data_IF_990214067561
#
_entry.id   IF_990214067561
#
_cell.length_a   1.000
_cell.length_b   1.000
_cell.length_c   1.000
_cell.angle_alpha   90.00
_cell.angle_beta   90.00
_cell.angle_gamma   90.00
#
_symmetry.space_group_name_H-M   'P 1'
#
loop_
_entity.id
_entity.type
_entity.pdbx_description
1 polymer ?
#
# COMPACT_ATOMS: atom_id res chain seq x y z
N UNK A 1 -9.94 36.66 6.34
CA UNK A 1 -10.25 37.05 4.46
C UNK A 1 -10.51 36.04 3.84
N UNK A 2 -11.65 35.42 3.49
CA UNK A 2 -12.11 34.87 2.51
C UNK A 2 -11.94 33.28 2.46
N UNK A 3 -11.66 32.12 2.76
CA UNK A 3 -11.34 30.64 2.34
C UNK A 3 -13.21 30.41 1.45
N UNK A 4 -12.79 31.29 0.21
CA UNK A 4 -13.61 30.83 -0.77
C UNK A 4 -13.62 29.73 -1.53
N UNK A 5 -13.52 28.34 -0.75
CA UNK A 5 -13.26 27.61 -2.00
C UNK A 5 -15.09 27.21 -2.45
N UNK A 6 -15.00 27.42 -3.92
CA UNK A 6 -16.28 27.46 -5.00
C UNK A 6 -17.04 25.71 -4.28
N UNK A 7 -18.45 26.24 -4.00
CA UNK A 7 -18.74 25.22 -3.37
C UNK A 7 -19.18 24.32 -4.54
N UNK A 8 -18.48 22.87 -4.92
CA UNK A 8 -18.33 21.88 -5.87
C UNK A 8 -16.86 21.87 -6.50
N UNK A 9 -16.33 22.98 -6.46
CA UNK A 9 -14.89 22.30 -6.96
C UNK A 9 -13.98 21.11 -5.91
N UNK A 10 -12.65 20.55 -6.63
CA UNK A 10 -12.24 19.67 -5.93
C UNK A 10 -11.47 20.27 -5.07
N UNK A 11 -11.07 19.28 -3.96
CA UNK A 11 -9.93 20.50 -3.09
C UNK A 11 -8.16 20.15 -3.90
N UNK A 12 -7.73 21.45 -3.80
CA UNK A 12 -6.50 21.52 -4.57
C UNK A 12 -5.50 20.45 -3.39
N UNK A 13 -4.51 19.90 -4.78
CA UNK A 13 -3.47 18.49 -4.02
C UNK A 13 -2.20 19.11 -4.84
N UNK A 14 -0.96 19.42 -4.12
CA UNK A 14 0.37 19.25 -4.27
C UNK A 14 0.97 17.92 -3.53
N UNK A 15 2.02 17.18 -5.08
CA UNK A 15 2.51 16.10 -4.64
C UNK A 15 4.11 16.78 -4.01
N UNK A 16 4.75 16.03 -2.76
CA UNK A 16 6.11 16.71 -2.54
C UNK A 16 6.91 15.38 -3.30
N UNK A 17 8.11 15.85 -3.84
CA UNK A 17 8.56 14.96 -4.77
C UNK A 17 8.18 14.75 -6.07
N UNK A 18 9.20 14.64 -7.05
CA UNK A 18 9.14 14.39 -8.71
C UNK A 18 9.57 12.79 -9.15
N UNK A 19 9.70 12.56 -8.22
CA UNK A 19 10.23 11.00 -8.40
C UNK A 19 9.40 10.04 -9.00
N UNK A 20 9.61 8.62 -9.09
CA UNK A 20 9.13 7.42 -9.26
C UNK A 20 7.63 7.44 -8.89
N UNK A 21 7.42 7.74 -7.30
CA UNK A 21 6.42 7.53 -6.23
C UNK A 21 5.23 8.63 -6.69
N UNK A 22 6.28 9.44 -6.86
CA UNK A 22 5.16 10.89 -7.07
C UNK A 22 4.54 10.53 -8.63
N UNK A 23 5.32 10.66 -9.77
CA UNK A 23 4.15 10.31 -11.00
C UNK A 23 3.49 9.34 -10.86
N UNK A 24 3.84 8.02 -10.16
CA UNK A 24 2.47 6.42 -9.86
C UNK A 24 1.21 7.79 -9.12
N UNK A 25 1.71 8.49 -8.53
CA UNK A 25 0.43 9.49 -7.74
C UNK A 25 -0.15 9.90 -8.20
N UNK A 26 0.57 10.89 -8.89
CA UNK A 26 -0.11 11.81 -9.87
C UNK A 26 -0.88 11.26 -10.73
N UNK A 27 -0.73 9.90 -11.67
CA UNK A 27 -1.92 9.37 -12.34
C UNK A 27 -2.66 8.66 -11.46
N UNK A 28 -2.63 8.12 -10.09
CA UNK A 28 -3.46 7.30 -9.39
C UNK A 28 -4.63 8.41 -9.46
N UNK A 29 -4.09 9.75 -8.92
CA UNK A 29 -5.02 11.15 -8.74
C UNK A 29 -5.72 11.51 -10.23
N UNK A 30 -4.94 11.30 -11.55
CA UNK A 30 -5.69 11.40 -12.93
C UNK A 30 -7.06 10.38 -13.37
N UNK A 31 -6.19 8.98 -12.65
CA UNK A 31 -7.45 7.98 -12.51
C UNK A 31 -9.06 7.97 -12.35
N UNK A 32 -8.49 8.64 -10.57
CA UNK A 32 -9.61 8.70 -9.48
C UNK A 32 -10.88 10.11 -10.25
N UNK A 33 -9.66 11.12 -10.73
CA UNK A 33 -10.64 12.28 -11.23
C UNK A 33 -11.59 11.37 -12.49
N UNK A 34 -11.04 10.83 -13.38
CA UNK A 34 -11.34 10.05 -14.57
C UNK A 34 -12.88 9.49 -14.42
N UNK A 35 -12.58 8.23 -13.38
CA UNK A 35 -13.69 7.60 -12.42
C UNK A 35 -14.50 8.34 -11.82
N UNK A 36 -14.45 9.56 -11.16
CA UNK A 36 -15.32 10.64 -10.80
C UNK A 36 -16.20 11.05 -12.03
N UNK A 37 -15.16 11.50 -12.65
CA UNK A 37 -16.33 12.35 -13.77
C UNK A 37 -17.41 11.24 -14.76
N UNK A 38 -16.79 10.52 -14.77
CA UNK A 38 -17.53 9.16 -15.51
C UNK A 38 -18.54 8.56 -14.69
N UNK A 39 -18.63 8.81 -13.07
CA UNK A 39 -19.91 8.68 -12.52
C UNK A 39 -20.91 9.90 -12.02
N UNK A 40 -20.48 11.10 -13.20
CA UNK A 40 -21.24 12.56 -13.04
C UNK A 40 -20.96 12.87 -11.71
N UNK A 41 -19.75 12.89 -11.05
CA UNK A 41 -19.68 13.76 -9.69
C UNK A 41 -18.09 14.47 -10.36
N UNK A 42 -18.02 15.48 -10.09
CA UNK A 42 -17.13 16.58 -9.72
C UNK A 42 -15.65 16.01 -8.93
N UNK A 43 -14.19 16.05 -9.31
CA UNK A 43 -13.23 15.28 -9.01
C UNK A 43 -12.96 15.77 -7.25
N UNK A 44 -12.39 14.49 -6.65
CA UNK A 44 -12.30 15.30 -5.22
C UNK A 44 -11.13 16.40 -4.91
N UNK A 45 -10.17 15.75 -5.73
CA UNK A 45 -8.83 15.99 -5.80
C UNK A 45 -8.43 16.91 -6.64
N UNK A 46 -8.26 18.15 -7.33
CA UNK A 46 -7.36 18.51 -8.43
C UNK A 46 -5.93 18.59 -7.94
N UNK A 47 -4.83 18.13 -8.75
CA UNK A 47 -3.79 18.28 -8.92
C UNK A 47 -3.12 19.50 -9.59
N UNK A 48 -2.55 20.24 -8.63
CA UNK A 48 -1.84 21.69 -9.15
C UNK A 48 -0.15 21.42 -9.68
N UNK A 49 0.37 20.24 -8.95
CA UNK A 49 2.24 20.04 -9.50
C UNK A 49 2.57 19.54 -8.23
N UNK A 50 4.12 19.60 -8.40
CA UNK A 50 4.86 18.51 -7.67
C UNK A 50 5.30 19.87 -6.80
N UNK A 51 5.87 19.76 -5.67
CA UNK A 51 6.94 20.49 -4.86
C UNK A 51 8.53 19.23 -4.87
N UNK A 52 9.63 19.80 -5.23
CA UNK A 52 10.35 19.07 -5.49
C UNK A 52 12.01 19.88 -4.92
N UNK A 53 12.77 19.30 -3.90
CA UNK A 53 14.31 20.50 -3.05
C UNK A 53 15.13 20.81 -4.91
N UNK A 54 14.89 19.98 -5.62
CA UNK A 54 16.07 19.76 -6.52
C UNK A 54 15.82 21.32 -7.47
N UNK A 55 16.30 22.20 -7.78
CA UNK A 55 16.22 23.09 -7.69
C UNK A 55 16.44 23.28 -9.84
N UNK A 56 17.23 22.00 -10.19
CA UNK A 56 16.62 21.99 -11.51
C UNK A 56 15.78 21.40 -12.39
N UNK A 57 14.88 21.00 -11.52
CA UNK A 57 13.32 20.83 -11.70
C UNK A 57 12.73 21.68 -11.68
N UNK A 58 12.74 22.93 -10.96
CA UNK A 58 11.42 23.89 -10.59
C UNK A 58 11.30 24.32 -12.33
N UNK A 59 9.59 24.70 -12.16
CA UNK A 59 9.20 25.29 -13.60
C UNK A 59 9.30 24.17 -14.99
N UNK A 60 9.96 22.94 -14.58
CA UNK A 60 9.73 21.93 -15.77
C UNK A 60 8.33 21.26 -15.54
N UNK A 61 8.19 20.30 -16.18
CA UNK A 61 7.06 19.59 -16.11
C UNK A 61 7.55 17.66 -16.22
N UNK A 62 7.06 16.98 -15.00
CA UNK A 62 7.25 15.49 -15.07
C UNK A 62 6.14 15.35 -15.41
N UNK A 63 5.76 14.06 -16.59
CA UNK A 63 4.84 13.74 -17.28
C UNK A 63 3.33 14.57 -16.98
N UNK A 64 3.67 15.62 -17.55
CA UNK A 64 2.40 16.74 -17.77
C UNK A 64 2.11 16.97 -16.37
N UNK A 65 3.18 17.27 -15.25
CA UNK A 65 2.98 17.74 -14.08
C UNK A 65 3.94 18.67 -13.63
N UNK A 66 3.57 19.95 -13.50
CA UNK A 66 4.77 21.04 -12.87
C UNK A 66 5.50 21.12 -12.00
N UNK A 67 6.31 21.56 -12.13
CA UNK A 67 7.30 21.35 -10.42
C UNK A 67 7.14 22.79 -9.84
N UNK A 68 6.46 23.07 -9.03
CA UNK A 68 5.97 24.25 -8.79
C UNK A 68 7.31 24.98 -7.45
N UNK A 69 8.32 24.36 -7.39
CA UNK A 69 8.90 24.94 -6.87
C UNK A 69 9.80 23.91 -5.71
N UNK A 70 10.08 24.18 -4.32
CA UNK A 70 10.79 23.65 -3.31
C UNK A 70 9.87 22.96 -2.39
N UNK A 71 9.67 22.24 -1.84
CA UNK A 71 9.08 21.96 -0.70
C UNK A 71 8.72 22.55 0.54
N UNK A 72 9.18 23.62 0.41
CA UNK A 72 8.88 24.18 1.57
C UNK A 72 7.66 25.58 1.44
N UNK A 73 7.34 25.70 -0.09
CA UNK A 73 6.60 26.45 -0.86
C UNK A 73 4.72 25.68 -0.56
N UNK A 74 4.79 24.55 0.24
CA UNK A 74 3.38 24.12 0.42
C UNK A 74 3.04 25.15 1.32
N UNK A 75 3.90 26.22 2.23
CA UNK A 75 3.22 27.28 3.21
C UNK A 75 2.63 28.29 2.70
N UNK A 76 2.97 28.73 0.92
CA UNK A 76 1.84 29.33 0.08
C UNK A 76 0.97 28.96 -0.22
N UNK A 77 0.61 27.44 0.17
CA UNK A 77 -0.43 26.85 -0.08
C UNK A 77 -1.41 26.30 0.68
N UNK A 78 -1.65 27.15 1.92
CA UNK A 78 -2.53 27.05 3.36
C UNK A 78 -4.04 25.63 2.90
N UNK A 79 -4.89 26.03 1.78
CA UNK A 79 -5.55 25.73 1.64
C UNK A 79 -5.36 23.87 0.46
N UNK A 80 -4.62 24.07 0.23
CA UNK A 80 -4.19 22.79 -0.74
C UNK A 80 -3.80 21.44 0.13
N UNK A 81 -4.61 20.32 -0.19
CA UNK A 81 -4.06 19.06 0.40
C UNK A 81 -2.86 18.78 0.02
N UNK A 82 -2.02 18.06 0.63
CA UNK A 82 -0.93 17.36 0.16
C UNK A 82 -0.71 15.93 0.31
N UNK A 83 0.56 15.28 -0.50
CA UNK A 83 0.84 13.72 -0.28
C UNK A 83 2.23 13.78 -0.16
N UNK A 84 3.03 13.50 0.42
CA UNK A 84 4.32 13.39 0.40
C UNK A 84 4.76 11.62 -0.91
N UNK A 85 5.34 11.65 -1.51
CA UNK A 85 6.10 10.77 -2.38
C UNK A 85 7.25 10.64 -2.83
N UNK A 86 7.68 10.34 -1.69
CA UNK A 86 9.77 10.42 -1.56
C UNK A 86 9.37 8.84 -1.00
N UNK A 87 10.32 8.40 -1.35
CA UNK A 87 11.55 7.08 -0.46
C UNK A 87 11.93 6.51 -1.56
N UNK A 88 12.79 5.59 -1.04
CA UNK A 88 13.25 4.16 -1.92
C UNK A 88 13.74 3.08 -1.15
N UNK A 89 14.35 1.89 -1.40
CA UNK A 89 14.86 1.15 -0.81
C UNK A 89 15.85 1.70 -0.16
N UNK A 90 17.08 2.01 -0.82
CA UNK A 90 18.21 3.11 -0.16
C UNK A 90 18.23 3.88 0.51
N UNK A 91 16.99 4.72 0.94
CA UNK A 91 16.64 5.80 2.36
C UNK A 91 14.83 5.57 2.24
N UNK A 92 14.55 4.82 2.99
CA UNK A 92 12.61 4.28 3.30
C UNK A 92 12.40 5.15 4.97
N UNK A 93 13.25 5.59 5.04
CA UNK A 93 13.45 7.23 6.54
C UNK A 93 12.82 8.43 5.76
N UNK A 94 13.48 8.43 4.53
CA UNK A 94 12.86 10.30 3.81
C UNK A 94 11.66 10.19 4.17
N UNK A 95 10.82 9.57 3.85
CA UNK A 95 9.22 10.31 4.31
C UNK A 95 8.92 10.51 5.39
N UNK A 96 9.28 10.34 6.68
CA UNK A 96 9.02 10.54 7.68
C UNK A 96 9.31 11.32 8.03
N UNK A 97 11.06 11.76 7.71
CA UNK A 97 11.90 13.06 8.15
C UNK A 97 11.66 14.25 7.10
N UNK A 98 10.72 14.65 5.99
CA UNK A 98 9.95 15.29 5.04
C UNK A 98 9.17 15.38 5.72
N UNK A 99 7.90 14.68 6.06
CA UNK A 99 6.56 14.91 6.93
C UNK A 99 6.85 15.99 8.01
N UNK A 100 7.78 15.09 9.10
CA UNK A 100 8.28 16.12 10.18
C UNK A 100 8.77 17.32 9.78
N UNK A 101 9.75 17.75 9.00
CA UNK A 101 10.10 18.93 8.59
C UNK A 101 8.93 19.85 7.72
N UNK A 102 8.07 19.06 7.15
CA UNK A 102 6.79 20.03 7.24
C UNK A 102 6.23 20.54 8.24
N UNK A 103 5.79 19.72 8.82
CA UNK A 103 5.18 19.59 10.06
C UNK A 103 3.59 19.99 10.05
N UNK A 104 3.22 19.82 8.91
CA UNK A 104 1.59 20.07 8.88
C UNK A 104 0.34 19.41 9.37
N UNK A 105 -0.65 19.83 9.85
CA UNK A 105 -1.35 18.70 10.44
C UNK A 105 -1.97 17.65 9.87
N UNK A 106 -2.66 16.26 10.55
CA UNK A 106 -3.39 15.63 9.69
C UNK A 106 -4.09 15.77 9.20
N UNK A 107 -5.16 16.64 9.17
CA UNK A 107 -5.83 17.13 8.20
C UNK A 107 -5.54 17.59 6.73
N UNK A 108 -4.11 17.91 6.67
CA UNK A 108 -3.88 18.65 5.19
C UNK A 108 -3.13 17.44 4.50
N UNK A 109 -3.06 16.15 5.19
CA UNK A 109 -2.81 15.21 4.33
C UNK A 109 -3.48 14.04 3.83
N UNK A 110 -3.82 14.18 2.08
CA UNK A 110 -4.53 13.42 1.37
C UNK A 110 -4.52 12.33 1.18
N UNK A 111 -5.45 11.20 1.64
CA UNK A 111 -5.18 9.76 1.24
C UNK A 111 -5.48 9.45 -0.21
N UNK A 112 -4.42 9.22 -1.10
CA UNK A 112 -4.75 8.84 -2.87
C UNK A 112 -5.28 7.26 -3.11
N UNK A 113 -6.31 6.89 -3.39
CA UNK A 113 -6.78 5.69 -3.92
C UNK A 113 -7.17 5.06 -5.26
N UNK A 114 -6.35 4.67 -5.70
CA UNK A 114 -6.54 4.38 -7.32
C UNK A 114 -8.04 3.41 -7.37
N UNK A 115 -8.37 4.01 -8.58
CA UNK A 115 -10.35 3.90 -8.81
C UNK A 115 -10.27 1.99 -8.66
N UNK A 116 -9.07 1.77 -8.87
CA UNK A 116 -8.99 0.10 -9.10
C UNK A 116 -8.43 -0.74 -7.53
N UNK A 117 -8.28 -0.15 -6.87
CA UNK A 117 -7.87 -1.11 -5.34
C UNK A 117 -9.51 -1.15 -4.91
N UNK A 118 -8.99 -2.26 -4.36
CA UNK A 118 -9.92 -3.26 -3.81
C UNK A 118 -10.09 -3.19 -2.30
N UNK A 119 -10.66 -2.12 -1.76
CA UNK A 119 -10.84 -1.88 -0.36
C UNK A 119 -11.61 -1.72 0.25
N UNK A 120 -11.70 -2.85 1.05
CA UNK A 120 -12.99 -3.77 2.24
C UNK A 120 -13.65 -2.21 2.90
N UNK A 121 -15.05 -2.30 2.99
CA UNK A 121 -15.64 -1.44 3.87
C UNK A 121 -14.86 -1.69 5.63
N UNK A 122 -14.79 -2.51 5.84
CA UNK A 122 -14.34 -3.07 7.28
C UNK A 122 -12.66 -2.45 7.78
N UNK A 123 -12.10 -1.72 6.01
CA UNK A 123 -10.39 -2.05 5.67
C UNK A 123 -10.48 -0.14 6.09
N UNK A 124 -9.34 0.08 6.34
CA UNK A 124 -9.06 2.49 6.46
C UNK A 124 -7.43 2.37 5.79
N UNK A 125 -7.66 3.56 5.99
CA UNK A 125 -6.45 3.98 5.53
C UNK A 125 -6.16 5.19 6.02
N UNK A 126 -5.09 5.55 6.63
CA UNK A 126 -4.68 7.13 7.31
C UNK A 126 -4.35 8.03 6.63
N UNK A 127 -3.95 8.88 7.25
CA UNK A 127 -4.26 10.52 6.24
C UNK A 127 -2.46 10.03 5.84
N UNK A 128 -2.52 10.90 4.53
CA UNK A 128 -0.74 11.07 3.69
C UNK A 128 -0.74 9.71 2.89
N UNK A 129 -1.58 8.94 2.79
CA UNK A 129 -1.29 7.08 2.54
C UNK A 129 -1.86 7.40 0.74
N UNK A 130 -1.19 6.27 0.53
CA UNK A 130 -1.49 6.10 -1.76
C UNK A 130 -1.50 4.79 -1.63
N UNK A 131 -2.34 4.42 -1.86
CA UNK A 131 -3.15 3.03 -2.60
C UNK A 131 -2.99 2.88 -3.78
N UNK A 132 -2.03 2.23 -4.44
CA UNK A 132 -1.77 2.24 -6.30
C UNK A 132 -2.45 0.78 -6.65
N UNK A 133 -2.62 1.25 -8.02
CA UNK A 133 -3.70 0.25 -9.15
C UNK A 133 -3.75 -1.13 -8.32
N UNK A 134 -5.02 -1.81 -8.43
CA UNK A 134 -5.34 -3.04 -7.99
C UNK A 134 -4.50 -3.84 -6.75
N UNK A 135 -4.32 -2.63 -6.10
CA UNK A 135 -3.76 -3.35 -4.40
C UNK A 135 -5.20 -4.22 -3.94
N UNK A 136 -5.28 -5.23 -2.89
CA UNK A 136 -6.30 -5.26 -2.20
C UNK A 136 -6.47 -5.37 -0.72
N UNK A 137 -6.74 -5.10 -0.19
CA UNK A 137 -7.26 -4.77 1.85
C UNK A 137 -8.72 -5.72 1.65
N UNK A 138 -8.16 -6.81 2.07
CA UNK A 138 -9.81 -7.78 2.61
C UNK A 138 -10.97 -7.91 3.79
N UNK A 139 -9.87 -7.61 4.78
CA UNK A 139 -11.44 -7.67 5.84
C UNK A 139 -10.30 -7.09 7.06
N UNK A 140 -10.88 -6.03 7.57
CA UNK A 140 -9.90 -4.98 8.74
C UNK A 140 -9.01 -4.63 8.85
N UNK A 141 -8.55 -4.58 7.51
CA UNK A 141 -7.09 -3.85 7.55
C UNK A 141 -6.85 -2.77 7.78
N UNK A 142 -6.21 -2.29 8.58
CA UNK A 142 -5.69 -1.24 9.36
C UNK A 142 -4.43 -0.92 8.62
N UNK A 143 -4.09 0.84 7.35
CA UNK A 143 -3.06 1.04 7.37
C UNK A 143 -3.08 2.58 8.26
N UNK A 144 -1.95 2.94 8.63
CA UNK A 144 -1.48 3.93 9.36
C UNK A 144 -1.22 5.19 8.39
N UNK A 145 -1.02 6.22 8.87
CA UNK A 145 -0.59 7.60 8.38
C UNK A 145 0.81 7.56 7.41
N UNK A 146 0.51 8.11 6.16
CA UNK A 146 1.83 7.87 4.97
C UNK A 146 2.47 6.89 4.80
N UNK A 147 1.35 5.69 4.73
CA UNK A 147 1.75 4.09 3.94
C UNK A 147 1.83 4.35 2.57
N UNK A 148 2.55 3.50 1.92
CA UNK A 148 2.80 3.41 0.50
C UNK A 148 2.09 2.09 0.19
N UNK A 149 1.34 1.84 -0.73
CA UNK A 149 0.48 0.54 -1.14
C UNK A 149 1.28 1.04 -2.78
N UNK A 150 2.20 0.08 -3.51
CA UNK A 150 2.35 0.19 -4.88
C UNK A 150 1.76 -0.96 -5.11
N UNK A 151 1.03 -0.93 -6.58
CA UNK A 151 0.29 -1.66 -7.40
C UNK A 151 0.27 -3.06 -6.92
N UNK A 152 -0.69 -3.79 -7.18
CA UNK A 152 -0.88 -5.47 -6.89
C UNK A 152 -0.23 -6.17 -5.74
N UNK A 153 -0.74 -5.00 -4.72
CA UNK A 153 -0.15 -6.06 -3.35
C UNK A 153 -1.15 -6.15 -2.72
N UNK A 154 -1.59 -7.31 -2.01
CA UNK A 154 -2.44 -7.71 -1.18
C UNK A 154 -2.52 -7.72 0.52
N UNK A 155 -3.07 -7.12 1.18
CA UNK A 155 -3.33 -7.80 2.59
C UNK A 155 -4.61 -7.96 2.80
N UNK A 156 -4.32 -9.31 3.68
CA UNK A 156 -5.30 -10.26 4.00
C UNK A 156 -6.36 -9.58 5.08
N UNK A 157 -7.14 -10.66 6.25
CA UNK A 157 -7.68 -9.80 7.13
C UNK A 157 -6.37 -10.21 8.47
N UNK A 158 -6.94 -9.06 8.91
CA UNK A 158 -6.11 -8.52 10.35
C UNK A 158 -4.86 -7.65 10.51
N UNK A 159 -4.76 -7.54 9.10
CA UNK A 159 -3.42 -6.91 8.95
C UNK A 159 -3.21 -5.32 8.97
N UNK A 160 -1.89 -5.14 10.22
CA UNK A 160 -1.73 -3.79 10.75
C UNK A 160 -0.25 -3.27 9.77
N UNK A 161 -0.29 -2.26 9.20
CA UNK A 161 0.97 -1.26 8.59
C UNK A 161 1.10 -0.11 9.56
N UNK A 162 1.73 0.13 9.91
CA UNK A 162 1.72 1.20 10.83
C UNK A 162 2.56 2.47 10.40
N UNK A 163 2.61 3.99 10.63
CA UNK A 163 2.97 4.89 10.14
C UNK A 163 4.21 4.63 9.05
N UNK A 164 3.87 5.03 7.91
CA UNK A 164 5.19 5.32 6.73
C UNK A 164 5.60 3.95 6.30
N UNK A 165 5.45 2.79 6.73
CA UNK A 165 5.34 1.33 5.53
C UNK A 165 4.98 1.80 4.34
N UNK A 166 6.22 1.03 3.59
CA UNK A 166 6.65 0.65 2.20
C UNK A 166 6.04 -0.34 1.73
N UNK A 167 4.79 -0.57 1.48
CA UNK A 167 4.68 -2.45 0.66
C UNK A 167 4.91 -2.09 -0.76
N UNK A 168 5.91 -2.59 -1.55
CA UNK A 168 6.40 -2.20 -2.72
C UNK A 168 5.28 -3.81 -3.37
N UNK A 169 5.44 -3.39 -4.90
CA UNK A 169 4.46 -4.11 -5.64
C UNK A 169 4.33 -5.49 -5.86
N UNK A 170 3.34 -6.12 -5.74
CA UNK A 170 3.03 -7.42 -5.65
C UNK A 170 3.37 -7.94 -4.32
N UNK A 171 3.59 -7.50 -3.06
CA UNK A 171 4.01 -8.06 -1.80
C UNK A 171 2.79 -8.67 -1.58
N UNK A 172 2.78 -9.96 -0.99
CA UNK A 172 1.43 -10.60 -0.20
C UNK A 172 1.75 -10.65 1.06
N UNK A 173 0.60 -10.71 1.62
CA UNK A 173 0.67 -10.62 3.26
C UNK A 173 -0.08 -11.59 4.03
N UNK A 174 -0.34 -13.05 4.35
CA UNK A 174 -0.72 -13.46 4.81
C UNK A 174 -1.69 -12.70 6.25
N UNK A 175 -2.45 -13.42 6.74
CA UNK A 175 -3.84 -12.39 7.95
C UNK A 175 -2.97 -12.37 9.05
N UNK A 176 -3.45 -11.36 9.97
CA UNK A 176 -2.75 -11.17 10.99
C UNK A 176 -1.41 -10.73 11.49
N UNK A 177 -0.33 -9.97 9.92
CA UNK A 177 0.68 -9.56 9.90
C UNK A 177 0.55 -8.39 10.56
N UNK A 178 1.90 -7.92 10.66
CA UNK A 178 2.27 -6.72 11.44
C UNK A 178 3.32 -5.86 10.83
N UNK A 179 3.08 -5.12 10.64
CA UNK A 179 4.00 -4.14 9.46
C UNK A 179 4.78 -3.04 10.33
N UNK A 180 5.26 -2.94 11.46
CA UNK A 180 5.85 -2.05 12.00
C UNK A 180 6.73 -0.39 11.51
N UNK A 181 6.01 0.57 12.02
CA UNK A 181 6.19 1.72 11.71
C UNK A 181 7.72 1.66 10.85
N UNK A 182 8.00 2.48 9.50
CA UNK A 182 8.24 2.54 8.34
C UNK A 182 9.43 1.57 8.20
N UNK A 183 8.99 -0.10 8.41
CA UNK A 183 9.70 -0.60 7.33
C UNK A 183 9.15 -1.15 5.94
N UNK A 184 10.17 -1.41 5.11
CA UNK A 184 10.21 -1.86 3.91
C UNK A 184 9.55 -3.27 3.41
N UNK A 185 8.88 -3.25 2.75
CA UNK A 185 8.65 -4.88 2.25
C UNK A 185 9.05 -4.70 0.84
N UNK A 186 9.74 -5.36 0.39
CA UNK A 186 10.35 -5.39 -1.49
C UNK A 186 8.93 -6.15 -1.97
N UNK A 187 9.21 -5.76 -3.07
CA UNK A 187 8.05 -6.03 -4.82
C UNK A 187 8.50 -7.68 -4.51
N UNK A 188 6.98 -7.66 -4.60
CA UNK A 188 7.40 -9.72 -4.74
C UNK A 188 7.12 -10.57 -3.21
N UNK A 189 7.55 -9.67 -2.54
CA UNK A 189 8.50 -10.71 -1.18
C UNK A 189 6.53 -11.28 -0.36
N UNK A 190 6.43 -12.13 0.08
CA UNK A 190 5.50 -12.99 0.45
C UNK A 190 6.13 -13.19 2.45
N UNK A 191 5.09 -12.38 3.08
CA UNK A 191 4.91 -12.03 4.88
C UNK A 191 4.30 -13.40 4.73
N UNK A 192 4.80 -14.90 5.73
CA UNK A 192 3.62 -15.59 6.68
C UNK A 192 2.56 -14.91 7.36
N UNK A 193 1.46 -15.20 7.62
CA UNK A 193 0.52 -15.03 8.72
C UNK A 193 1.24 -14.53 10.31
N UNK A 194 0.79 -13.64 10.55
CA UNK A 194 1.16 -13.17 12.27
C UNK A 194 2.24 -13.30 12.23
N UNK A 195 3.19 -12.98 11.45
CA UNK A 195 4.71 -12.46 11.49
C UNK A 195 4.61 -11.02 11.56
N UNK A 196 5.38 -11.05 12.24
CA UNK A 196 5.68 -8.96 12.93
C UNK A 196 7.11 -8.42 11.93
N UNK A 197 7.06 -7.81 11.24
CA UNK A 197 8.05 -6.68 10.61
C UNK A 197 8.50 -5.77 11.42
N UNK A 198 9.39 -6.03 12.21
CA UNK A 198 10.14 -4.75 12.96
C UNK A 198 10.48 -3.86 12.41
N UNK A 199 9.96 -2.32 13.38
CA UNK A 199 10.38 -1.26 13.20
C UNK A 199 11.35 -0.36 11.96
N UNK A 200 11.72 -0.30 10.67
CA UNK A 200 12.62 0.20 9.96
C UNK A 200 13.42 -0.47 9.48
N UNK A 201 12.82 -1.83 9.35
CA UNK A 201 13.47 -3.06 8.94
C UNK A 201 13.04 -2.71 7.19
N UNK A 202 14.09 -4.08 6.80
CA UNK A 202 13.92 -3.76 4.94
C UNK A 202 13.10 -5.32 4.87
N UNK A 203 12.83 -5.85 4.31
CA UNK A 203 12.21 -7.20 3.18
C UNK A 203 12.76 -6.73 1.76
N UNK A 204 14.05 -7.70 1.32
CA UNK A 204 14.03 -7.67 -0.04
C UNK A 204 13.35 -8.51 -1.03
N UNK A 205 13.52 -7.67 -1.97
CA UNK A 205 12.26 -7.87 -3.19
C UNK A 205 12.06 -9.60 -3.00
N UNK A 206 11.52 -10.06 -3.95
CA UNK A 206 11.09 -11.64 -3.97
C UNK A 206 11.61 -12.85 -2.48
N UNK A 207 11.35 -11.79 -1.42
CA UNK A 207 11.73 -12.62 -0.34
C UNK A 207 10.70 -13.09 0.76
N UNK A 208 10.65 -14.79 0.95
CA UNK A 208 9.70 -15.23 1.68
C UNK A 208 10.03 -15.62 3.03
N UNK A 209 9.46 -14.44 4.06
CA UNK A 209 9.62 -14.31 5.00
C UNK A 209 8.50 -15.15 6.22
N UNK A 210 9.12 -16.05 7.07
CA UNK A 210 8.67 -17.24 7.67
C UNK A 210 8.78 -16.80 9.44
N UNK A 211 8.80 -16.03 9.40
CA UNK A 211 8.88 -15.43 11.12
C UNK A 211 9.50 -14.01 11.36
N UNK A 212 9.35 -14.17 12.32
CA UNK A 212 8.99 -12.13 13.01
C UNK A 212 10.87 -11.91 12.42
N UNK A 213 11.04 -10.47 12.05
CA UNK A 213 12.24 -9.89 11.60
C UNK A 213 12.55 -8.68 12.78
N UNK A 214 13.75 -8.59 13.64
CA UNK A 214 13.88 -7.59 14.30
C UNK A 214 13.74 -6.34 13.77
N UNK A 215 13.49 -5.07 14.71
CA UNK A 215 13.51 -3.73 14.28
C UNK A 215 14.99 -3.74 13.50
N UNK A 216 15.14 -2.80 12.68
CA UNK A 216 16.39 -1.98 12.09
C UNK A 216 17.30 -3.22 11.05
N UNK A 217 16.68 -4.48 10.87
CA UNK A 217 16.94 -4.79 9.84
C UNK A 217 17.45 -5.34 8.20
N UNK A 218 17.85 -5.96 8.08
CA UNK A 218 17.36 -6.54 6.40
C UNK A 218 17.91 -7.62 6.31
N UNK A 219 16.64 -8.34 5.95
CA UNK A 219 16.22 -9.37 5.00
C UNK A 219 16.10 -9.94 3.91
N UNK A 220 16.26 -11.10 3.03
CA UNK A 220 16.67 -10.99 2.03
C UNK A 220 16.37 -13.13 1.70
N UNK A 221 16.17 -13.36 0.56
CA UNK A 221 16.33 -15.04 0.11
C UNK A 221 14.86 -15.34 0.41
N UNK A 222 14.90 -16.45 0.17
CA UNK A 222 14.11 -17.36 0.36
C UNK A 222 14.40 -18.88 0.85
N UNK A 223 14.03 -19.24 1.67
CA UNK A 223 13.78 -18.45 2.85
C UNK A 223 14.29 -17.31 3.69
N UNK A 224 13.69 -15.87 4.41
CA UNK A 224 14.15 -14.98 4.24
C UNK A 224 15.17 -15.57 5.46
N UNK A 225 16.39 -14.75 5.13
CA UNK A 225 17.45 -14.65 6.48
C UNK A 225 17.93 -12.81 6.42
N UNK A 226 18.52 -13.33 7.75
CA UNK A 226 18.77 -11.92 8.01
C UNK A 226 20.66 -11.53 7.35
N UNK A 227 20.51 -10.40 6.49
CA UNK A 227 21.81 -9.89 5.37
C UNK A 227 22.51 -9.15 6.32
N UNK A 228 21.61 -7.75 7.47
CA UNK A 228 22.62 -6.92 8.00
C UNK A 228 21.47 -5.96 8.47
N UNK A 229 22.28 -4.97 8.91
CA UNK A 229 21.67 -4.07 9.83
C UNK A 229 21.04 -3.03 8.75
N UNK A 230 20.22 -2.00 9.15
CA UNK A 230 19.44 -1.13 8.44
C UNK A 230 20.20 0.04 7.85
N UNK A 231 20.05 1.19 7.22
CA UNK A 231 20.94 1.81 6.83
C UNK A 231 20.99 3.12 7.96
N UNK A 232 21.78 3.96 8.42
CA UNK A 232 22.10 5.39 9.24
C UNK A 232 20.68 5.96 9.00
N UNK A 233 19.91 6.16 8.31
CA UNK A 233 18.80 7.08 8.36
C UNK A 233 18.02 6.49 9.15
N UNK A 234 17.37 5.04 8.90
CA UNK A 234 16.55 4.07 9.16
C UNK A 234 16.72 4.38 10.77
N UNK A 235 17.90 3.77 11.17
CA UNK A 235 18.90 3.47 12.68
C UNK A 235 18.53 4.84 13.49
N UNK A 236 18.53 6.33 12.74
CA UNK A 236 18.29 7.71 13.35
C UNK A 236 16.98 7.27 13.54
N UNK A 237 16.14 6.69 12.92
CA UNK A 237 14.62 7.10 13.31
C UNK A 237 14.28 6.29 14.12
N UNK A 238 14.95 4.96 14.20
CA UNK A 238 14.66 3.66 14.93
C UNK A 238 15.13 4.19 16.40
N UNK A 239 15.69 4.98 16.69
CA UNK A 239 16.70 5.77 17.68
C UNK A 239 15.51 6.64 18.48
N UNK A 240 15.13 7.35 17.54
CA UNK A 240 14.32 8.73 17.74
C UNK A 240 12.78 8.09 18.23
N UNK A 241 12.38 7.08 17.97
CA UNK A 241 11.24 6.65 18.78
C UNK A 241 11.16 6.61 20.42
N UNK A 242 10.00 7.41 20.89
CA UNK A 242 9.57 7.01 22.40
C UNK A 242 9.26 5.94 22.08
N UNK A 243 9.87 5.04 23.39
CA UNK A 243 9.28 3.92 23.81
C UNK A 243 7.82 3.89 24.19
N UNK A 244 6.44 3.51 22.96
CA UNK A 244 5.28 2.86 23.04
C UNK A 244 5.78 1.73 24.10
N UNK A 245 5.94 2.06 25.19
CA UNK A 245 5.53 0.20 26.11
C UNK A 245 4.37 -0.21 25.90
N UNK A 246 3.97 -1.54 25.46
CA UNK A 246 3.40 -2.35 25.38
C UNK A 246 2.24 -2.08 26.34
N UNK A 247 1.38 -0.75 25.99
CA UNK A 247 0.57 -0.73 27.14
C UNK A 247 -1.20 -1.96 26.72
N UNK A 248 -1.11 -3.65 27.64
CA UNK A 248 -1.81 -4.48 27.28
C UNK A 248 -2.55 -4.40 26.78
N UNK A 249 -3.38 -4.02 25.76
CA UNK A 249 -4.52 -5.17 25.42
C UNK A 249 -4.28 -6.16 25.24
N UNK A 250 -4.48 -7.52 26.30
CA UNK A 250 -4.77 -8.65 26.40
C UNK A 250 -6.02 -8.50 25.00
N UNK A 251 -5.79 -9.47 23.87
CA UNK A 251 -6.52 -9.28 23.26
C UNK A 251 -6.99 -11.01 23.87
N UNK A 252 -8.58 -10.94 24.33
CA UNK A 252 -9.10 -12.42 24.47
C UNK A 252 -9.34 -13.29 23.62
N UNK A 253 -9.72 -14.52 24.48
CA UNK A 253 -9.05 -15.58 23.80
C UNK A 253 -9.25 -16.13 22.34
N UNK A 254 -7.68 -16.38 21.50
CA UNK A 254 -7.42 -17.03 20.51
C UNK A 254 -8.93 -18.38 20.54
N UNK A 255 -9.83 -17.95 20.03
CA UNK A 255 -10.28 -19.21 19.25
C UNK A 255 -9.47 -20.09 18.78
N UNK A 256 -8.44 -20.89 19.00
CA UNK A 256 -7.80 -22.08 18.71
C UNK A 256 -8.81 -23.04 18.08
N UNK A 257 -9.51 -22.96 17.33
CA UNK A 257 -10.08 -24.26 16.43
C UNK A 257 -9.13 -24.60 16.10
N UNK A 258 -8.99 -26.02 16.63
CA UNK A 258 -7.99 -26.96 16.05
C UNK A 258 -7.47 -27.18 14.40
N UNK A 259 -6.13 -26.39 14.24
CA UNK A 259 -5.34 -26.90 13.19
C UNK A 259 -4.60 -27.72 13.69
N UNK A 260 -5.14 -29.29 13.29
CA UNK A 260 -4.00 -30.14 13.30
C UNK A 260 -2.79 -30.31 12.76
N UNK A 261 -1.85 -30.13 13.37
CA UNK A 261 -0.26 -30.21 13.21
C UNK A 261 -0.06 -31.24 12.32
N UNK A 262 -0.09 -30.90 10.54
CA UNK A 262 0.77 -31.87 9.65
C UNK A 262 2.22 -32.40 9.86
N UNK A 263 2.29 -33.29 10.31
CA UNK A 263 2.95 -35.03 10.71
C UNK A 263 3.61 -35.04 9.57
N UNK A 264 5.10 -35.76 9.41
CA UNK A 264 5.62 -36.21 7.91
C UNK A 264 5.35 -37.71 9.13
N UNK A 265 3.96 -38.23 8.03
CA UNK A 265 4.42 -40.05 8.97
C UNK A 265 4.41 -40.76 7.08
N UNK A 266 5.47 -41.41 7.21
CA UNK A 266 5.81 -42.84 6.33
C UNK A 266 5.07 -43.64 6.42
N UNK A 267 4.49 -44.74 5.88
CA UNK A 267 4.63 -45.75 5.76
C UNK A 267 3.98 -46.73 4.78
N UNK A 268 3.76 -47.37 3.82
CA UNK A 268 3.56 -48.26 3.09
C UNK A 268 2.30 -49.03 3.40
N UNK A 269 1.56 -49.43 2.16
CA UNK A 269 0.72 -50.86 1.53
C UNK A 269 -0.37 -51.51 2.08
N UNK A 270 -0.75 -51.54 0.91
CA UNK A 270 -1.74 -52.92 0.74
C UNK A 270 -3.08 -52.06 0.45
N UNK A 271 -3.92 -52.30 -0.44
CA UNK A 271 -5.15 -53.04 -0.63
C UNK A 271 -6.77 -52.92 -0.80
N UNK A 272 -6.64 -52.53 -2.12
CA UNK A 272 -8.30 -52.95 -2.83
C UNK A 272 -9.51 -52.38 -2.50
N UNK A 273 -10.42 -51.61 -3.19
CA UNK A 273 -11.91 -51.50 -2.87
C UNK A 273 -11.94 -50.66 -3.93
N UNK A 274 -12.90 -51.29 -5.10
CA UNK A 274 -14.02 -49.88 -6.27
C UNK A 274 -14.64 -48.83 -5.33
N UNK A 275 -15.01 -47.77 -5.86
CA UNK A 275 -16.17 -46.89 -6.07
C UNK A 275 -16.10 -46.23 -6.27
N UNK A 276 -16.84 -45.59 -7.83
CA UNK A 276 -16.60 -44.46 -8.51
C UNK A 276 -18.45 -43.78 -8.22
N UNK A 277 -18.12 -42.19 -8.01
CA UNK A 277 -19.01 -41.39 -8.44
C UNK A 277 -19.26 -40.62 -8.57
N UNK A 278 -19.77 -39.11 -8.85
CA UNK A 278 -18.70 -38.42 -10.01
C UNK A 278 -18.67 -37.41 -9.61
N UNK A 279 -18.13 -36.15 -10.38
CA UNK A 279 -17.47 -34.62 -10.39
C UNK A 279 -18.64 -34.01 -11.26
N UNK A 280 -19.63 -33.07 -10.45
CA UNK A 280 -20.05 -31.97 -10.98
C UNK A 280 -19.65 -31.05 -11.72
N UNK A 281 -19.85 -31.15 -12.98
CA UNK A 281 -19.36 -30.28 -14.24
C UNK A 281 -20.55 -28.80 -13.80
N UNK A 282 -20.06 -27.45 -13.40
CA UNK A 282 -21.06 -26.66 -13.33
C UNK A 282 -21.30 -26.16 -14.85
N UNK A 283 -22.36 -26.20 -15.16
CA UNK A 283 -22.92 -25.81 -16.56
C UNK A 283 -22.09 -24.43 -17.32
N UNK A 284 -22.07 -24.86 -18.81
CA UNK A 284 -21.48 -23.62 -19.68
C UNK A 284 -23.21 -22.87 -19.80
N UNK A 285 -22.99 -21.63 -20.16
CA UNK A 285 -23.88 -20.46 -20.65
C UNK A 285 -24.16 -20.74 -21.98
N UNK A 286 -24.92 -20.31 -22.72
CA UNK A 286 -25.19 -20.52 -23.98
C UNK A 286 -24.60 -19.94 -25.13
N UNK A 287 -24.46 -20.35 -26.41
CA UNK A 287 -23.63 -19.94 -27.74
C UNK A 287 -24.79 -18.85 -28.21
N UNK A 288 -24.41 -17.92 -29.16
CA UNK A 288 -25.05 -17.13 -29.67
C UNK A 288 -25.53 -16.98 -31.19
N UNK A 289 -27.13 -17.29 -31.59
CA UNK A 289 -27.17 -17.24 -32.56
C UNK A 289 -26.86 -17.14 -33.74
N UNK A 290 -26.19 -17.65 -34.94
CA UNK A 290 -25.69 -17.25 -36.37
C UNK A 290 -27.10 -17.01 -37.18
N UNK A 291 -27.44 -15.77 -37.58
CA UNK A 291 -28.32 -15.52 -38.74
C UNK A 291 -27.52 -15.47 -39.96
N UNK A 292 -28.07 -16.39 -40.66
CA UNK A 292 -27.76 -16.42 -42.04
C UNK A 292 -28.40 -15.91 -42.92
N UNK A 293 -27.86 -14.86 -43.67
CA UNK A 293 -28.73 -14.28 -44.70
C UNK A 293 -28.70 -14.87 -46.36
N UNK A 294 -30.00 -14.80 -46.85
CA UNK A 294 -30.13 -15.68 -48.14
C UNK A 294 -31.12 -14.96 -49.05
N UNK A 295 -31.22 -14.32 -51.02
CA UNK A 295 -30.73 -13.00 -51.19
C UNK A 295 -32.34 -12.74 -51.63
N UNK A 296 -32.09 -12.00 -52.51
CA UNK A 296 -32.31 -11.23 -53.95
C UNK A 296 -34.08 -11.11 -54.07
N UNK A 297 -34.62 -10.36 -54.09
CA UNK A 297 -35.05 -9.41 -55.66
C UNK A 297 -35.31 -8.24 -55.11
#
# INVERSE_FOLDING_TARGET
MTGSGRPGAGRDLVIVGAGGFARETAQAVRAAAAADLAAGRPPRLRLLGHLDDDPALHGREVDGTPVLGGCERVRDLPDAQVVVCVGSPRDHAVRARLVRRLALPDERYATVTHPSAAVSESSSAGPGSVLLAHCALTAAVRLGAHVAVMPHAVLTHDDVAEDFVTIASGVRLGGGVRLARGCYVGAGALVREYVTVGAWSLIGMGAAVLGDVPPGEVWVGSPARRLRAAGPAESRELREQPERHASGEQNGPHDTGAGEPYGPGGRDSRGAGRGQSPVGVIGAGPEPATRRGSPAV
#
